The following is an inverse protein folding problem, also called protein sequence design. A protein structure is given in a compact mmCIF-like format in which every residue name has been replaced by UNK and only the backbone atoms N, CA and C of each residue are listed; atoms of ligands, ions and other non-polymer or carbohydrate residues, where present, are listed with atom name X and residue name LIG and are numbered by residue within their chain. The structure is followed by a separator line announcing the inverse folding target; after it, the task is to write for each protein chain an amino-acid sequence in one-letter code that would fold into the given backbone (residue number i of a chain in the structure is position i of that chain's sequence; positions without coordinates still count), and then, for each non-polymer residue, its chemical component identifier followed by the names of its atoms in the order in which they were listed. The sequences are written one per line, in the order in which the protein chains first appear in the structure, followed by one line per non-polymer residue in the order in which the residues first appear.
data_IF_167578196286
#
_entry.id   IF_167578196286
#
_cell.length_a   1.000
_cell.length_b   1.000
_cell.length_c   1.000
_cell.angle_alpha   90.00
_cell.angle_beta   90.00
_cell.angle_gamma   90.00
#
_symmetry.space_group_name_H-M   'P 1'
#
loop_
_entity.id
_entity.type
_entity.pdbx_description
1 polymer ?
#
# COMPACT_ATOMS: atom_id res chain seq x y z
N UNK A 1 24.07 15.72 -29.79
CA UNK A 1 24.35 14.46 -29.69
C UNK A 1 23.76 12.98 -29.16
N UNK A 2 23.03 12.37 -29.77
CA UNK A 2 22.37 11.54 -29.70
C UNK A 2 23.15 10.08 -29.03
N UNK A 3 22.57 9.61 -27.74
CA UNK A 3 22.66 8.30 -27.20
C UNK A 3 21.91 7.40 -27.92
N UNK A 4 22.53 6.25 -28.15
CA UNK A 4 22.48 5.01 -28.48
C UNK A 4 21.52 4.25 -27.41
N UNK A 5 20.07 3.80 -27.64
CA UNK A 5 19.49 3.10 -26.85
C UNK A 5 19.90 1.20 -27.93
N UNK A 6 20.61 0.85 -26.66
CA UNK A 6 20.83 -0.80 -27.19
C UNK A 6 19.61 -1.64 -26.95
N UNK A 7 19.37 -1.88 -28.05
CA UNK A 7 18.03 -2.96 -27.35
C UNK A 7 18.36 -4.35 -27.81
N UNK A 8 18.48 -5.18 -26.13
CA UNK A 8 19.17 -6.30 -26.32
C UNK A 8 17.50 -7.64 -26.28
N UNK A 9 17.07 -8.19 -27.61
CA UNK A 9 16.12 -9.03 -27.09
C UNK A 9 16.33 -10.62 -26.91
N UNK A 10 15.95 -10.71 -25.48
CA UNK A 10 15.96 -12.32 -24.84
C UNK A 10 14.69 -12.37 -24.73
N UNK A 11 14.03 -13.56 -25.31
CA UNK A 11 12.91 -14.62 -24.86
C UNK A 11 12.01 -13.93 -23.76
N UNK A 12 10.61 -12.99 -24.09
CA UNK A 12 9.73 -13.34 -23.55
C UNK A 12 9.64 -12.67 -22.25
N UNK A 13 10.55 -12.25 -21.37
CA UNK A 13 10.30 -11.18 -21.05
C UNK A 13 11.17 -9.58 -20.43
N UNK A 14 10.30 -8.51 -20.89
CA UNK A 14 10.53 -6.84 -21.11
C UNK A 14 10.81 -6.79 -19.69
N UNK A 15 12.05 -6.42 -19.21
CA UNK A 15 12.10 -5.92 -17.77
C UNK A 15 13.05 -4.33 -18.18
N UNK A 16 12.17 -3.62 -18.20
CA UNK A 16 12.39 -2.22 -18.13
C UNK A 16 13.14 -2.07 -16.85
N UNK A 17 14.02 -1.98 -17.11
CA UNK A 17 15.51 -1.91 -16.49
C UNK A 17 15.79 0.07 -16.09
N UNK A 18 14.97 0.44 -15.06
CA UNK A 18 15.19 1.55 -14.95
C UNK A 18 16.59 2.22 -14.65
N UNK A 19 17.57 2.61 -15.56
CA UNK A 19 18.70 3.10 -14.67
C UNK A 19 18.68 4.41 -13.98
N UNK A 20 18.41 4.15 -12.68
CA UNK A 20 18.07 5.04 -11.80
C UNK A 20 19.48 5.93 -12.13
N UNK A 21 19.80 7.50 -12.20
CA UNK A 21 21.40 7.71 -11.78
C UNK A 21 20.97 8.24 -10.03
N UNK A 22 21.86 6.96 -9.41
CA UNK A 22 21.60 7.54 -8.44
C UNK A 22 22.88 9.12 -7.53
N UNK A 23 22.15 9.87 -7.98
CA UNK A 23 22.55 11.18 -7.22
C UNK A 23 22.36 11.01 -5.89
N UNK A 24 23.78 11.08 -5.28
CA UNK A 24 24.39 10.84 -4.45
C UNK A 24 23.83 12.36 -3.81
N UNK A 25 23.00 12.71 -2.94
CA UNK A 25 22.05 13.95 -2.35
C UNK A 25 23.31 13.34 -1.00
N UNK A 26 24.04 14.70 -1.26
CA UNK A 26 24.75 14.69 0.39
C UNK A 26 23.71 14.96 2.05
N UNK A 27 24.15 13.77 2.37
CA UNK A 27 23.41 14.60 3.62
C UNK A 27 22.83 15.42 4.53
N UNK A 28 21.88 16.11 4.07
CA UNK A 28 21.38 16.64 4.30
C UNK A 28 21.13 16.62 6.04
N UNK A 29 22.16 17.24 6.81
CA UNK A 29 22.09 17.39 8.29
C UNK A 29 21.02 18.55 8.41
N UNK A 30 20.00 18.30 9.42
CA UNK A 30 18.95 19.28 9.40
C UNK A 30 19.11 20.08 9.95
N UNK A 31 19.80 21.24 9.80
CA UNK A 31 19.51 22.45 10.48
C UNK A 31 18.40 23.54 10.10
N UNK A 32 18.17 23.47 12.01
CA UNK A 32 16.89 23.73 12.03
C UNK A 32 17.32 25.71 11.28
N UNK A 33 16.45 26.13 10.98
CA UNK A 33 16.36 27.26 10.00
C UNK A 33 16.90 28.80 10.16
N UNK A 34 17.10 28.82 12.00
CA UNK A 34 17.88 29.62 12.65
C UNK A 34 19.56 29.78 12.14
N UNK A 35 20.08 28.60 11.61
CA UNK A 35 21.43 28.88 11.37
C UNK A 35 21.58 29.37 10.38
N UNK A 36 20.64 29.50 9.69
CA UNK A 36 21.03 30.28 8.08
C UNK A 36 20.88 31.83 7.78
N UNK A 37 20.20 32.31 9.12
CA UNK A 37 19.85 33.99 9.22
C UNK A 37 20.80 34.58 9.69
N UNK A 38 21.74 33.79 10.69
CA UNK A 38 23.06 34.54 11.19
C UNK A 38 24.24 34.83 10.12
N UNK A 39 24.59 33.56 9.02
CA UNK A 39 25.55 34.16 8.43
C UNK A 39 25.18 34.75 7.15
N UNK A 40 24.05 35.23 7.01
CA UNK A 40 23.73 36.36 6.08
C UNK A 40 23.62 37.38 6.40
N UNK A 41 23.42 38.11 8.07
CA UNK A 41 23.38 39.19 8.36
C UNK A 41 24.64 39.10 8.58
N UNK A 42 25.88 38.36 9.00
CA UNK A 42 27.32 38.62 9.23
C UNK A 42 27.79 38.90 8.16
N UNK A 43 27.60 38.41 7.28
CA UNK A 43 27.84 38.39 5.60
C UNK A 43 27.53 39.99 5.14
N UNK A 44 26.52 40.23 5.43
CA UNK A 44 25.94 41.71 5.10
C UNK A 44 26.58 42.77 5.46
N UNK A 45 26.47 42.85 6.94
CA UNK A 45 27.60 43.18 8.21
C UNK A 45 28.85 43.51 7.72
N UNK A 46 29.21 42.49 6.84
CA UNK A 46 30.93 42.05 7.02
C UNK A 46 30.88 43.28 5.40
N UNK A 47 30.18 42.75 4.25
CA UNK A 47 30.46 43.72 3.44
C UNK A 47 30.36 44.80 3.29
N UNK A 48 29.28 45.62 3.94
CA UNK A 48 28.59 47.03 4.35
C UNK A 48 31.12 47.67 4.89
N UNK A 49 31.13 46.88 6.23
CA UNK A 49 32.29 46.89 7.05
C UNK A 49 33.47 46.87 6.12
N UNK A 50 33.86 46.00 4.94
CA UNK A 50 34.71 46.08 3.58
C UNK A 50 34.79 47.15 2.88
N UNK A 51 33.49 47.77 2.47
CA UNK A 51 32.85 48.79 1.38
C UNK A 51 33.47 49.96 2.37
N UNK A 52 33.41 49.95 3.36
CA UNK A 52 33.53 51.32 4.21
C UNK A 52 35.19 51.64 4.22
N UNK A 53 35.87 50.43 4.35
CA UNK A 53 37.60 50.44 4.45
C UNK A 53 38.08 50.32 3.47
N UNK A 54 37.71 49.98 2.07
CA UNK A 54 38.17 50.37 1.18
C UNK A 54 37.79 51.25 0.00
N UNK A 55 36.87 51.74 -0.18
CA UNK A 55 36.00 52.84 -0.40
C UNK A 55 36.10 54.08 0.24
N UNK A 56 35.69 54.46 1.36
CA UNK A 56 35.35 55.77 1.79
C UNK A 56 36.56 56.30 2.23
N UNK A 57 36.31 57.79 1.70
CA UNK A 57 37.91 58.28 2.53
C UNK A 57 37.99 58.95 3.44
N UNK A 58 39.04 58.65 4.64
CA UNK A 58 40.09 58.51 4.29
C UNK A 58 40.45 57.31 4.15
N UNK A 59 40.89 56.87 3.19
CA UNK A 59 41.12 55.16 2.94
C UNK A 59 41.76 54.25 4.64
N UNK A 60 41.39 53.03 4.34
CA UNK A 60 42.13 52.26 5.51
C UNK A 60 42.00 53.02 6.79
N UNK A 61 40.98 53.71 7.45
CA UNK A 61 40.54 54.21 8.76
C UNK A 61 38.99 53.96 8.74
N UNK A 62 38.82 53.20 10.04
CA UNK A 62 37.19 52.93 10.50
C UNK A 62 36.48 54.03 11.00
N UNK A 63 37.34 55.51 10.90
CA UNK A 63 36.31 56.87 11.43
C UNK A 63 35.43 57.36 10.15
N UNK A 64 34.15 57.38 10.58
CA UNK A 64 32.79 57.84 9.87
C UNK A 64 32.52 59.19 10.11
N UNK A 65 33.25 60.19 9.83
CA UNK A 65 33.14 61.60 10.10
C UNK A 65 32.31 62.16 9.37
N UNK A 66 31.41 61.91 8.50
CA UNK A 66 30.72 62.32 7.82
C UNK A 66 29.15 61.70 8.00
N UNK A 67 27.95 62.16 8.29
CA UNK A 67 26.36 61.76 8.58
C UNK A 67 25.90 61.55 7.00
N UNK A 68 26.61 61.68 6.09
CA UNK A 68 25.98 61.37 5.00
C UNK A 68 26.31 59.65 4.94
N UNK A 69 27.51 59.62 5.04
CA UNK A 69 27.74 57.96 4.97
C UNK A 69 26.85 56.73 5.68
N UNK A 70 27.15 57.70 6.83
CA UNK A 70 26.09 56.68 7.93
C UNK A 70 24.49 56.68 7.65
N UNK A 71 23.79 57.64 6.36
CA UNK A 71 22.87 57.28 6.01
C UNK A 71 22.74 55.98 5.10
N UNK A 72 23.98 56.51 3.89
CA UNK A 72 23.99 55.53 2.97
C UNK A 72 24.64 53.96 3.54
N UNK A 73 24.97 53.87 4.60
CA UNK A 73 24.88 52.47 5.03
C UNK A 73 23.74 51.95 5.80
N UNK A 74 23.24 53.05 6.31
CA UNK A 74 21.74 52.43 6.97
C UNK A 74 20.91 51.87 5.99
N UNK A 75 20.61 52.29 5.06
CA UNK A 75 19.88 52.57 3.53
C UNK A 75 20.81 50.61 2.92
N UNK A 76 21.93 50.52 2.82
CA UNK A 76 22.62 49.33 2.22
C UNK A 76 22.49 48.43 3.17
N UNK A 77 22.08 48.47 4.96
CA UNK A 77 22.00 47.25 5.48
C UNK A 77 20.02 47.13 5.59
N UNK A 78 19.77 48.33 5.51
CA UNK A 78 18.23 47.76 5.05
C UNK A 78 17.73 47.13 3.69
N UNK A 79 18.47 47.67 2.83
CA UNK A 79 18.52 46.64 1.55
C UNK A 79 18.93 45.18 1.72
N UNK A 80 19.72 45.02 2.34
CA UNK A 80 20.77 43.88 2.45
C UNK A 80 19.72 42.75 3.77
N UNK A 81 19.28 43.45 4.66
CA UNK A 81 18.46 42.69 5.49
C UNK A 81 17.23 42.09 4.97
N UNK A 82 16.37 43.20 4.11
CA UNK A 82 15.13 42.85 3.42
C UNK A 82 15.39 41.71 2.47
N UNK A 83 16.48 41.51 1.34
CA UNK A 83 17.01 40.73 0.63
C UNK A 83 16.84 39.93 1.27
N UNK A 84 17.63 39.53 2.53
CA UNK A 84 17.89 38.12 3.08
C UNK A 84 16.75 37.49 3.71
N UNK A 85 16.06 38.55 3.88
CA UNK A 85 14.97 38.16 4.86
C UNK A 85 13.70 37.34 3.73
N UNK A 86 13.75 38.49 2.53
CA UNK A 86 12.76 37.75 1.11
C UNK A 86 13.45 36.54 0.61
N UNK A 87 14.65 36.28 0.32
CA UNK A 87 14.86 35.09 -0.11
C UNK A 87 14.91 33.96 0.72
N UNK A 88 14.92 34.37 2.12
CA UNK A 88 15.09 32.97 3.38
C UNK A 88 13.63 32.45 3.36
N UNK A 89 12.36 33.57 3.24
CA UNK A 89 10.94 33.04 3.70
C UNK A 89 10.91 32.17 2.04
N UNK A 90 11.37 32.67 0.63
CA UNK A 90 10.86 32.33 -0.48
C UNK A 90 11.37 31.06 -0.15
N UNK A 91 12.69 30.83 -0.25
CA UNK A 91 13.36 29.13 0.23
C UNK A 91 12.37 28.02 0.91
N UNK A 92 11.98 28.62 2.33
CA UNK A 92 11.15 27.52 3.14
C UNK A 92 9.82 27.83 2.34
N UNK A 93 9.31 28.96 2.09
CA UNK A 93 7.72 28.04 0.84
C UNK A 93 8.41 27.23 0.10
N UNK A 94 9.25 26.86 -0.89
CA UNK A 94 9.59 26.34 -1.47
C UNK A 94 9.48 24.99 -1.12
N UNK A 95 10.29 24.99 -0.22
CA UNK A 95 10.56 23.34 0.55
C UNK A 95 9.43 23.05 1.09
N UNK A 96 8.62 23.37 1.63
CA UNK A 96 7.15 23.20 2.33
C UNK A 96 6.57 22.56 0.84
N UNK A 97 6.45 23.50 -0.07
CA UNK A 97 5.73 22.80 -1.55
C UNK A 97 6.50 21.49 -1.62
N UNK A 98 7.77 21.53 -2.24
CA UNK A 98 8.32 20.07 -2.54
C UNK A 98 8.04 19.21 -1.88
N UNK A 99 8.46 19.54 -0.58
CA UNK A 99 7.91 18.32 0.50
C UNK A 99 6.44 17.89 0.61
N UNK A 100 5.42 18.78 0.17
CA UNK A 100 3.89 18.07 -0.10
C UNK A 100 3.67 17.59 -1.46
N UNK A 101 4.33 18.21 -2.56
CA UNK A 101 4.30 17.90 -3.74
C UNK A 101 5.30 15.83 -3.65
N UNK A 102 5.99 15.61 -2.88
CA UNK A 102 6.76 14.66 -2.72
C UNK A 102 5.77 13.44 -1.81
N UNK A 103 4.97 14.17 -1.12
CA UNK A 103 4.00 13.11 -0.20
C UNK A 103 2.46 12.72 -0.99
N UNK A 104 2.56 13.89 -1.83
CA UNK A 104 1.58 13.24 -2.84
C UNK A 104 1.73 12.34 -3.95
N UNK A 105 2.82 12.77 -4.38
CA UNK A 105 3.11 12.16 -5.67
C UNK A 105 3.45 10.42 -4.84
N UNK A 106 4.20 9.78 -3.84
CA UNK A 106 4.27 8.73 -3.36
C UNK A 106 2.96 8.23 -3.10
N UNK A 107 1.90 8.52 -2.36
CA UNK A 107 0.54 8.13 -2.33
C UNK A 107 -0.14 7.74 -3.64
N UNK A 108 0.22 8.79 -4.19
CA UNK A 108 -0.68 8.36 -5.99
C UNK A 108 -0.05 7.38 -6.52
N UNK A 109 1.61 7.55 -6.85
CA UNK A 109 2.24 5.75 -7.32
C UNK A 109 1.67 4.76 -6.51
N UNK A 110 1.86 4.55 -5.05
CA UNK A 110 1.54 3.83 -3.94
C UNK A 110 -0.01 3.11 -4.85
N UNK A 111 -0.97 3.88 -4.75
CA UNK A 111 -2.09 4.01 -5.08
C UNK A 111 -2.47 3.00 -6.59
N UNK A 112 -1.56 3.78 -7.31
CA UNK A 112 -1.88 2.97 -8.65
C UNK A 112 -1.08 1.81 -8.95
N UNK A 113 -0.02 1.60 -8.24
CA UNK A 113 0.12 0.33 -7.90
C UNK A 113 -0.43 -0.49 -7.27
N UNK A 114 -1.28 -0.41 -6.01
CA UNK A 114 -2.21 -1.00 -5.60
C UNK A 114 -3.40 -1.25 -6.34
N UNK A 115 -3.84 -0.47 -7.67
CA UNK A 115 -5.17 -0.59 -7.86
C UNK A 115 -4.70 -1.54 -9.26
N UNK A 116 -3.14 -2.28 -9.61
CA UNK A 116 -3.25 -2.87 -10.35
C UNK A 116 -2.94 -4.51 -10.29
N UNK A 117 -3.10 -4.67 -8.39
CA UNK A 117 -2.59 -5.88 -7.55
C UNK A 117 -3.52 -6.72 -7.67
N UNK A 118 -3.26 -8.29 -7.68
CA UNK A 118 -3.60 -9.35 -8.30
C UNK A 118 -3.79 -10.49 -6.78
N UNK A 119 -2.79 -10.20 -6.44
CA UNK A 119 -2.07 -11.29 -5.20
C UNK A 119 -1.59 -10.55 -3.72
N UNK A 120 -1.98 -10.75 -2.85
CA UNK A 120 -1.35 -10.48 -1.36
C UNK A 120 0.50 -10.13 -1.24
N UNK A 121 0.95 -11.18 -1.95
CA UNK A 121 2.56 -10.98 -1.90
C UNK A 121 2.56 -9.45 -2.33
N UNK A 122 1.77 -9.10 -3.63
CA UNK A 122 2.35 -7.84 -4.30
C UNK A 122 1.77 -7.04 -3.55
N UNK A 123 0.76 -6.73 -2.82
CA UNK A 123 0.35 -5.69 -1.70
C UNK A 123 1.24 -5.49 -0.68
N UNK A 124 1.86 -6.40 0.36
CA UNK A 124 2.85 -6.68 1.12
C UNK A 124 3.87 -6.20 0.32
N UNK A 125 4.82 -6.35 -0.88
CA UNK A 125 5.88 -5.89 -1.21
C UNK A 125 6.07 -4.46 -1.70
N UNK A 126 4.59 -3.61 -2.09
CA UNK A 126 4.31 -1.99 -2.46
C UNK A 126 4.31 -1.44 -1.21
N UNK A 127 3.30 -2.38 0.42
CA UNK A 127 3.57 -1.49 1.41
C UNK A 127 5.07 -1.37 2.41
N UNK A 128 5.89 -2.28 2.11
CA UNK A 128 7.11 -2.55 2.68
C UNK A 128 8.13 -1.21 1.67
N UNK A 129 8.13 -1.32 0.62
CA UNK A 129 8.70 -0.68 -0.40
C UNK A 129 8.12 1.18 0.19
N UNK A 130 7.15 1.39 0.08
CA UNK A 130 6.58 2.56 0.83
C UNK A 130 6.98 2.95 2.17
N UNK A 131 6.97 1.99 2.68
CA UNK A 131 7.49 2.22 4.73
C UNK A 131 9.14 2.35 4.29
N UNK A 132 9.90 2.25 3.68
CA UNK A 132 11.33 1.59 3.40
C UNK A 132 11.74 3.11 2.89
N UNK A 133 11.04 3.76 1.39
CA UNK A 133 11.39 4.83 0.95
C UNK A 133 11.16 6.26 1.87
N UNK A 134 10.03 5.81 2.55
CA UNK A 134 9.39 7.26 3.06
C UNK A 134 9.68 7.18 4.81
N UNK A 135 10.14 6.79 4.99
CA UNK A 135 10.23 6.25 6.59
C UNK A 135 11.41 5.47 7.21
N UNK A 136 12.12 4.89 6.06
CA UNK A 136 13.78 4.38 6.68
C UNK A 136 12.94 3.83 7.63
N UNK A 137 12.29 2.75 7.43
CA UNK A 137 11.70 1.51 8.09
C UNK A 137 11.65 0.19 7.16
N UNK A 138 11.27 -0.83 8.19
CA UNK A 138 11.43 -2.07 7.99
C UNK A 138 9.58 -2.03 8.06
N UNK A 139 8.29 -2.62 7.25
CA UNK A 139 7.72 -3.09 7.33
C UNK A 139 7.09 -4.37 7.14
N UNK A 140 6.19 -5.46 7.92
CA UNK A 140 5.15 -6.45 8.02
C UNK A 140 3.79 -6.32 7.74
N UNK A 141 3.46 -7.17 7.06
CA UNK A 141 2.09 -7.47 6.87
C UNK A 141 1.19 -8.51 7.61
N UNK A 142 0.92 -8.21 8.57
CA UNK A 142 -0.04 -9.36 9.48
C UNK A 142 -1.34 -9.32 8.53
N UNK A 143 -1.84 -10.31 7.96
CA UNK A 143 -3.47 -10.74 7.71
C UNK A 143 -4.27 -11.12 8.56
N UNK A 144 -5.30 -11.02 8.68
CA UNK A 144 -6.66 -11.38 9.02
C UNK A 144 -6.68 -13.03 8.30
N UNK A 145 -6.22 -13.90 9.58
CA UNK A 145 -6.60 -15.59 8.67
C UNK A 145 -7.64 -16.08 9.32
N UNK A 146 -8.16 -17.05 9.32
CA UNK A 146 -9.28 -18.40 9.82
C UNK A 146 -9.47 -17.67 11.16
N UNK A 147 -10.52 -17.10 11.88
CA UNK A 147 -11.08 -16.77 13.04
C UNK A 147 -10.66 -15.81 13.55
N UNK A 148 -10.77 -15.02 13.01
CA UNK A 148 -10.42 -13.59 13.37
C UNK A 148 -8.72 -13.65 13.97
N UNK A 149 -8.00 -14.56 13.54
CA UNK A 149 -7.02 -13.84 14.12
C UNK A 149 -5.69 -13.92 13.38
N UNK A 150 -4.44 -13.27 13.26
CA UNK A 150 -3.62 -12.70 13.12
C UNK A 150 -2.63 -14.11 12.45
N UNK A 151 -2.62 -14.25 11.25
CA UNK A 151 -1.66 -14.99 10.45
C UNK A 151 -0.08 -14.88 10.77
N UNK A 152 0.40 -15.57 11.28
CA UNK A 152 2.41 -15.26 11.25
C UNK A 152 2.72 -15.56 9.67
N UNK A 153 3.14 -14.08 9.54
CA UNK A 153 3.78 -14.09 8.11
C UNK A 153 4.68 -15.16 7.29
N UNK A 154 5.11 -15.80 6.53
CA UNK A 154 5.88 -16.44 6.21
C UNK A 154 7.39 -15.73 6.18
N UNK A 155 7.62 -14.59 5.78
CA UNK A 155 8.57 -13.96 5.27
C UNK A 155 8.77 -12.50 6.44
N UNK A 156 8.98 -12.89 7.72
CA UNK A 156 9.08 -11.81 8.89
C UNK A 156 10.84 -11.64 8.43
N UNK A 157 11.25 -10.35 8.96
CA UNK A 157 12.49 -10.08 8.52
C UNK A 157 13.40 -10.60 10.04
N UNK A 158 14.56 -11.34 10.07
CA UNK A 158 14.73 -11.74 11.37
C UNK A 158 15.97 -10.92 12.28
N UNK A 159 15.54 -9.72 12.14
CA UNK A 159 16.24 -8.64 13.16
C UNK A 159 14.62 -7.83 13.51
N UNK A 160 13.60 -8.98 13.05
CA UNK A 160 12.00 -7.30 13.51
C UNK A 160 11.63 -8.27 14.99
N UNK A 161 11.56 -7.89 15.71
CA UNK A 161 11.45 -8.24 17.31
C UNK A 161 9.41 -8.04 16.98
N UNK A 162 8.68 -9.04 16.69
CA UNK A 162 7.55 -9.05 16.14
C UNK A 162 6.72 -9.49 17.33
N UNK A 163 6.01 -8.94 18.39
CA UNK A 163 4.62 -9.33 18.95
C UNK A 163 3.49 -9.46 18.64
N UNK A 164 3.04 -11.15 18.53
CA UNK A 164 1.62 -11.40 17.85
C UNK A 164 0.67 -10.72 18.75
N UNK A 165 0.77 -10.60 20.27
CA UNK A 165 -0.02 -10.28 20.89
C UNK A 165 -0.58 -8.97 21.15
N UNK A 166 0.35 -7.48 20.91
CA UNK A 166 0.57 -6.83 20.85
C UNK A 166 -0.13 -6.25 19.35
N UNK A 167 0.11 -7.32 18.34
CA UNK A 167 -0.63 -6.69 17.55
C UNK A 167 -2.19 -7.71 16.77
N UNK A 168 -2.03 -8.54 17.44
CA UNK A 168 -3.72 -8.71 18.03
C UNK A 168 -4.76 -8.01 18.71
N UNK A 169 -3.76 -7.62 19.64
CA UNK A 169 -4.40 -6.45 20.70
C UNK A 169 -4.96 -4.83 20.10
N UNK A 170 -4.08 -4.58 18.17
CA UNK A 170 -4.28 -3.49 17.70
C UNK A 170 -5.48 -3.63 16.67
N UNK A 171 -5.64 -4.79 16.36
CA UNK A 171 -6.43 -5.19 15.73
C UNK A 171 -8.06 -5.37 15.97
N UNK A 172 -8.21 -6.13 17.20
CA UNK A 172 -9.52 -6.01 18.44
C UNK A 172 -9.77 -4.90 18.93
N UNK A 173 -9.26 -3.47 19.36
CA UNK A 173 -9.01 -2.64 19.56
C UNK A 173 -9.30 -1.20 18.50
N UNK A 174 -9.01 -1.58 17.41
CA UNK A 174 -8.82 -1.09 15.95
C UNK A 174 -8.31 0.11 15.97
N UNK A 175 -7.14 0.19 16.93
CA UNK A 175 -6.28 1.50 17.59
C UNK A 175 -4.84 0.73 17.82
N UNK A 176 -3.74 2.10 17.09
CA UNK A 176 -2.26 1.95 17.05
C UNK A 176 -2.13 1.50 18.18
N UNK A 177 -0.86 0.70 18.06
CA UNK A 177 -0.32 0.09 19.62
C UNK A 177 1.22 -0.34 19.12
N UNK A 178 2.12 -0.30 20.45
CA UNK A 178 3.28 -0.23 20.23
C UNK A 178 4.37 1.42 20.34
N UNK A 179 5.28 1.05 19.57
CA UNK A 179 6.31 2.50 19.54
C UNK A 179 5.59 4.24 19.18
N UNK A 180 5.88 4.81 19.83
CA UNK A 180 5.06 6.26 19.35
C UNK A 180 3.65 5.99 20.14
N UNK A 181 3.11 5.19 20.41
CA UNK A 181 1.76 5.63 20.82
C UNK A 181 1.37 5.58 22.28
N UNK A 182 -0.28 5.47 22.27
CA UNK A 182 -0.02 5.73 24.22
C UNK A 182 -0.48 4.40 24.68
N UNK A 183 -0.68 3.64 23.64
CA UNK A 183 -0.73 1.71 24.34
C UNK A 183 0.65 1.05 24.02
N UNK A 184 1.24 0.80 24.98
CA UNK A 184 2.30 -0.31 25.27
C UNK A 184 3.72 0.68 24.00
N UNK A 185 4.00 1.91 24.51
CA UNK A 185 5.35 2.91 24.14
C UNK A 185 6.70 2.55 24.29
N UNK A 186 6.57 1.82 24.57
CA UNK A 186 8.29 0.61 24.88
C UNK A 186 8.36 -0.25 23.91
N UNK A 187 7.27 -0.74 23.18
CA UNK A 187 7.46 -1.89 22.16
C UNK A 187 8.53 -1.22 20.97
N UNK A 188 9.47 -1.98 20.37
CA UNK A 188 10.17 -1.19 19.42
C UNK A 188 9.50 -1.55 18.21
N UNK A 189 8.32 -1.42 17.79
CA UNK A 189 7.53 -2.39 16.47
C UNK A 189 6.42 -1.35 17.24
N UNK A 190 5.63 -0.32 15.55
CA UNK A 190 3.94 0.48 15.61
C UNK A 190 3.54 -0.64 15.23
N UNK A 191 2.27 -0.63 15.60
CA UNK A 191 1.42 -1.27 14.98
C UNK A 191 0.36 -0.73 14.31
N UNK A 192 -0.27 -0.91 13.08
CA UNK A 192 -0.99 0.00 12.61
C UNK A 192 -2.03 -0.53 11.95
N UNK A 193 -3.52 -0.74 12.54
CA UNK A 193 -4.61 -1.63 11.66
C UNK A 193 -4.99 -0.68 11.08
N UNK A 194 -5.21 -1.73 9.78
CA UNK A 194 -5.47 -1.60 8.17
C UNK A 194 -7.01 -1.29 8.26
N UNK A 195 -7.80 -0.54 8.17
CA UNK A 195 -9.19 -0.06 8.61
C UNK A 195 -9.43 0.03 7.20
N UNK A 196 -10.16 -0.65 6.62
CA UNK A 196 -10.87 -1.16 5.28
C UNK A 196 -12.68 -0.61 5.68
N UNK A 197 -13.66 -0.19 4.55
CA UNK A 197 -14.82 0.18 4.84
C UNK A 197 -15.73 -0.66 5.05
N UNK A 198 -15.42 -1.70 5.35
CA UNK A 198 -16.33 -2.81 6.36
C UNK A 198 -16.17 -3.13 7.18
N UNK A 199 -14.35 -3.40 7.25
CA UNK A 199 -13.68 -3.81 8.78
C UNK A 199 -12.63 -3.65 8.84
N UNK A 200 -11.50 -4.36 10.00
CA UNK A 200 -10.18 -4.24 9.57
C UNK A 200 -9.69 -5.41 9.42
N UNK A 201 -8.81 -5.44 8.33
CA UNK A 201 -8.11 -6.31 7.26
C UNK A 201 -6.63 -6.49 7.76
N UNK A 202 -5.86 -6.44 8.41
CA UNK A 202 -4.90 -6.95 8.89
C UNK A 202 -4.10 -6.08 9.92
N UNK A 203 -3.15 -5.83 9.96
CA UNK A 203 -2.08 -5.01 11.03
C UNK A 203 -0.88 -4.57 9.83
N UNK A 204 -0.73 -3.76 9.85
CA UNK A 204 0.93 -2.75 9.35
C UNK A 204 2.06 -2.97 10.43
N UNK A 205 3.07 -3.92 10.96
CA UNK A 205 3.47 -4.10 11.66
C UNK A 205 5.15 -2.98 10.93
N UNK A 206 5.11 -1.64 11.62
CA UNK A 206 6.23 -0.55 11.07
C UNK A 206 7.27 -0.93 12.38
N UNK A 207 8.76 -1.19 11.51
CA UNK A 207 10.21 -0.92 12.58
C UNK A 207 11.09 0.15 12.22
N UNK A 208 11.42 1.09 13.14
CA UNK A 208 12.08 2.06 12.29
C UNK A 208 13.56 1.59 12.47
N UNK A 209 14.46 2.50 11.51
CA UNK A 209 16.04 1.70 11.59
C UNK A 209 16.94 2.22 12.36
N UNK A 210 16.29 3.60 12.78
CA UNK A 210 17.22 4.42 13.65
C UNK A 210 16.09 5.18 14.91
N UNK A 211 16.71 4.71 16.26
CA UNK A 211 15.88 5.14 17.60
C UNK A 211 16.27 6.11 18.20
N UNK A 212 15.92 7.42 18.78
CA UNK A 212 14.59 7.38 18.33
C UNK A 212 13.90 7.73 17.50
N UNK A 213 12.73 6.97 17.07
CA UNK A 213 11.89 7.49 16.04
C UNK A 213 10.63 8.77 16.72
N UNK A 214 10.81 9.77 16.51
CA UNK A 214 9.98 11.18 16.50
C UNK A 214 9.42 11.14 14.59
N UNK A 215 8.21 10.69 14.45
CA UNK A 215 7.91 10.96 12.82
C UNK A 215 7.02 12.87 13.77
N UNK A 216 7.47 12.90 12.70
CA UNK A 216 6.41 14.47 12.22
C UNK A 216 4.91 14.19 12.28
N UNK A 217 3.65 15.01 13.04
CA UNK A 217 2.29 14.95 12.40
C UNK A 217 2.14 14.42 11.22
N UNK A 218 2.67 15.34 10.11
CA UNK A 218 2.50 14.99 8.65
C UNK A 218 3.26 13.67 8.32
N UNK A 219 3.90 13.37 8.64
CA UNK A 219 4.80 11.81 8.26
C UNK A 219 3.65 10.89 9.05
N UNK A 220 3.12 10.78 10.10
CA UNK A 220 1.96 10.09 10.96
C UNK A 220 0.50 10.00 10.06
N UNK A 221 0.35 11.01 9.55
CA UNK A 221 -0.83 11.09 8.46
C UNK A 221 -0.53 10.43 7.25
N UNK A 222 0.61 10.75 6.35
CA UNK A 222 1.02 9.84 5.63
C UNK A 222 1.49 8.42 5.86
N UNK A 223 1.66 8.07 6.65
CA UNK A 223 2.09 6.40 7.34
C UNK A 223 0.30 5.57 7.43
N UNK A 224 -0.48 6.67 8.16
CA UNK A 224 -1.95 6.37 8.31
C UNK A 224 -2.67 5.90 6.41
N UNK A 225 -2.45 7.31 5.90
CA UNK A 225 -3.25 7.33 4.48
C UNK A 225 -2.60 6.22 3.77
N UNK A 226 -1.43 5.72 3.64
CA UNK A 226 -0.58 4.47 3.34
C UNK A 226 -0.97 3.61 3.44
N UNK A 227 -1.57 3.01 4.72
CA UNK A 227 -2.07 1.61 5.56
C UNK A 227 -3.58 1.80 5.08
N UNK A 228 -4.04 2.93 4.80
CA UNK A 228 -5.55 3.16 4.12
C UNK A 228 -5.59 2.48 3.02
N UNK A 229 -4.92 3.40 2.30
CA UNK A 229 -4.51 2.22 0.82
C UNK A 229 -4.24 0.54 0.58
N UNK A 230 -3.87 0.52 1.31
CA UNK A 230 -3.16 -1.14 1.66
C UNK A 230 -4.40 -2.16 1.96
N UNK A 231 -5.31 -1.20 3.21
CA UNK A 231 -6.59 -2.44 3.62
C UNK A 231 -7.60 -2.03 2.54
N UNK A 232 -7.97 -0.88 1.99
CA UNK A 232 -8.55 -1.37 0.53
C UNK A 232 -8.07 -1.70 -0.60
N UNK A 233 -6.78 -1.85 -0.72
CA UNK A 233 -6.75 -3.25 -1.45
C UNK A 233 -6.65 -4.66 -1.13
N UNK A 234 -6.43 -5.18 -0.13
CA UNK A 234 -6.43 -6.34 0.08
C UNK A 234 -8.13 -6.70 0.82
N UNK A 235 -9.14 -5.50 1.51
CA UNK A 235 -10.37 -5.70 1.15
C UNK A 235 -11.20 -5.66 -0.79
N UNK A 236 -10.52 -5.33 -1.57
CA UNK A 236 -11.09 -5.55 -3.24
C UNK A 236 -10.39 -6.99 -3.33
N UNK A 237 -8.90 -7.50 -3.09
CA UNK A 237 -8.86 -8.58 -3.17
C UNK A 237 -9.43 -9.62 -2.87
N UNK A 238 -9.95 -9.49 -1.81
CA UNK A 238 -10.59 -10.56 -0.61
C UNK A 238 -12.13 -10.69 -1.44
N UNK A 239 -12.86 -9.80 -1.60
CA UNK A 239 -14.59 -9.56 -2.56
C UNK A 239 -13.85 -10.39 -3.72
N UNK A 240 -13.12 -10.33 -4.49
CA UNK A 240 -12.64 -10.91 -5.60
C UNK A 240 -12.56 -12.34 -5.56
N UNK A 241 -11.65 -12.78 -4.59
CA UNK A 241 -12.05 -14.40 -4.46
C UNK A 241 -13.23 -14.68 -3.87
N UNK A 242 -13.72 -14.23 -2.95
CA UNK A 242 -15.21 -14.50 -2.60
C UNK A 242 -16.30 -14.45 -4.12
N UNK A 243 -15.91 -13.78 -4.58
CA UNK A 243 -16.80 -13.49 -6.01
C UNK A 243 -16.54 -14.49 -6.80
N UNK A 244 -15.55 -15.12 -6.97
CA UNK A 244 -14.32 -15.79 -8.05
C UNK A 244 -15.44 -17.22 -7.19
N UNK A 245 -15.26 -17.34 -6.56
CA UNK A 245 -15.53 -18.68 -5.29
C UNK A 245 -17.25 -19.12 -5.43
N UNK A 246 -18.12 -18.21 -5.43
CA UNK A 246 -19.36 -18.20 -5.65
C UNK A 246 -19.58 -18.40 -6.85
N UNK A 247 -18.70 -17.71 -8.03
CA UNK A 247 -19.37 -17.91 -9.73
C UNK A 247 -18.87 -19.44 -9.76
N UNK A 248 -17.75 -20.40 -9.25
CA UNK A 248 -17.56 -21.82 -9.89
C UNK A 248 -18.54 -22.84 -9.32
N UNK A 249 -18.95 -22.31 -8.20
CA UNK A 249 -19.74 -23.35 -7.15
C UNK A 249 -20.99 -22.97 -8.21
N UNK A 250 -21.64 -22.32 -8.21
CA UNK A 250 -23.10 -21.64 -8.95
C UNK A 250 -22.87 -22.26 -10.66
N UNK A 251 -21.24 -22.38 -11.28
CA UNK A 251 -21.17 -23.15 -12.54
C UNK A 251 -21.26 -24.63 -12.10
N UNK A 252 -21.12 -24.94 -10.67
CA UNK A 252 -20.54 -26.43 -10.64
C UNK A 252 -22.29 -27.12 -10.16
N UNK A 253 -23.16 -26.49 -9.56
CA UNK A 253 -24.37 -26.27 -9.49
C UNK A 253 -25.16 -26.82 -10.66
N UNK A 254 -25.00 -25.65 -11.38
CA UNK A 254 -25.92 -25.99 -12.86
C UNK A 254 -25.22 -27.01 -13.33
N UNK A 255 -23.60 -27.27 -13.55
CA UNK A 255 -23.65 -28.48 -14.46
C UNK A 255 -23.99 -30.07 -13.51
N UNK A 256 -24.23 -30.15 -12.30
CA UNK A 256 -24.91 -31.03 -11.56
C UNK A 256 -26.41 -31.23 -12.14
N UNK A 257 -27.21 -29.93 -12.13
CA UNK A 257 -28.29 -30.35 -12.29
C UNK A 257 -28.44 -30.71 -13.75
N UNK A 258 -27.92 -30.07 -14.92
CA UNK A 258 -28.15 -30.45 -16.03
C UNK A 258 -27.48 -32.36 -16.28
N UNK A 259 -26.61 -32.45 -15.28
CA UNK A 259 -26.06 -33.92 -15.89
C UNK A 259 -27.66 -34.37 -15.45
N UNK A 260 -28.53 -34.20 -14.06
CA UNK A 260 -28.83 -35.05 -13.29
C UNK A 260 -29.98 -34.90 -14.31
N UNK A 261 -30.59 -34.20 -15.12
CA UNK A 261 -31.60 -33.46 -16.02
C UNK A 261 -31.43 -35.00 -16.89
N UNK A 262 -29.98 -34.51 -17.58
CA UNK A 262 -30.10 -35.59 -18.92
C UNK A 262 -30.37 -36.98 -18.35
N UNK A 263 -29.54 -37.82 -17.19
CA UNK A 263 -29.21 -39.17 -16.52
C UNK A 263 -31.05 -39.08 -16.88
N UNK A 264 -31.92 -38.60 -15.71
CA UNK A 264 -33.36 -39.09 -15.80
C UNK A 264 -34.01 -38.92 -17.04
N UNK A 265 -33.81 -37.93 -18.46
CA UNK A 265 -34.50 -37.97 -19.49
C UNK A 265 -33.77 -39.62 -20.38
N UNK A 266 -32.75 -40.10 -20.05
CA UNK A 266 -32.47 -40.48 -20.46
C UNK A 266 -32.72 -42.17 -20.19
N UNK A 267 -32.75 -42.54 -18.88
CA UNK A 267 -33.52 -43.25 -18.14
C UNK A 267 -35.17 -43.81 -18.30
N UNK A 268 -35.61 -42.75 -18.10
CA UNK A 268 -37.11 -42.62 -18.61
C UNK A 268 -37.60 -43.00 -19.80
N UNK A 269 -36.92 -42.97 -20.91
CA UNK A 269 -37.37 -43.84 -22.05
C UNK A 269 -37.37 -45.12 -21.92
N UNK A 270 -36.19 -45.85 -21.63
CA UNK A 270 -36.09 -47.30 -21.47
C UNK A 270 -37.18 -47.73 -20.44
N UNK A 271 -37.40 -47.02 -19.31
CA UNK A 271 -37.88 -47.49 -18.30
C UNK A 271 -39.55 -47.64 -18.49
N UNK A 272 -39.72 -46.85 -19.18
CA UNK A 272 -41.40 -46.31 -20.04
C UNK A 272 -41.25 -47.82 -20.97
N UNK A 273 -40.27 -48.01 -21.65
CA UNK A 273 -40.57 -48.97 -22.47
C UNK A 273 -40.87 -49.95 -21.88
N UNK A 274 -40.48 -50.57 -20.68
CA UNK A 274 -39.82 -51.56 -20.13
C UNK A 274 -41.22 -52.04 -19.64
N UNK A 275 -42.27 -50.79 -18.94
CA UNK A 275 -43.59 -50.98 -18.16
C UNK A 275 -44.39 -51.11 -19.41
N UNK A 276 -44.41 -50.88 -20.97
CA UNK A 276 -45.34 -50.76 -21.92
C UNK A 276 -44.99 -52.29 -22.04
N UNK A 277 -44.12 -52.87 -22.13
CA UNK A 277 -43.84 -54.32 -22.31
C UNK A 277 -44.49 -55.42 -21.20
N UNK A 278 -44.33 -54.68 -20.40
CA UNK A 278 -44.57 -55.59 -18.99
C UNK A 278 -46.53 -55.56 -18.95
N UNK A 279 -46.92 -54.28 -19.62
CA UNK A 279 -47.95 -54.48 -19.85
C UNK A 279 -48.93 -55.01 -20.88
N UNK A 280 -48.54 -55.52 -21.94
CA UNK A 280 -48.10 -55.88 -23.07
C UNK A 280 -48.60 -57.51 -22.85
N UNK A 281 -47.47 -58.03 -21.97
CA UNK A 281 -47.44 -59.19 -21.77
C UNK A 281 -48.72 -59.57 -20.52
N UNK A 282 -49.19 -58.66 -19.84
CA UNK A 282 -49.85 -58.38 -18.63
C UNK A 282 -51.55 -59.03 -19.26
N UNK A 283 -51.67 -58.23 -20.58
CA UNK A 283 -52.99 -58.26 -21.61
C UNK A 283 -53.01 -59.46 -22.54
N UNK A 284 -51.94 -60.21 -22.70
CA UNK A 284 -51.85 -61.11 -23.42
C UNK A 284 -52.49 -62.27 -23.39
N UNK A 285 -53.65 -62.95 -24.01
CA UNK A 285 -54.76 -64.04 -23.55
C UNK A 285 -54.20 -65.32 -24.54
N UNK A 286 -53.14 -65.55 -25.09
CA UNK A 286 -52.85 -66.52 -26.00
C UNK A 286 -51.61 -66.72 -26.39
N UNK A 287 -50.74 -67.55 -25.67
CA UNK A 287 -50.94 -68.06 -24.62
C UNK A 287 -51.34 -67.47 -23.36
N UNK A 288 -51.77 -68.07 -22.09
CA UNK A 288 -52.48 -67.36 -20.87
C UNK A 288 -50.95 -67.41 -20.28
N UNK A 289 -50.37 -66.63 -19.39
CA UNK A 289 -49.97 -66.59 -18.80
C UNK A 289 -49.66 -66.89 -17.69
N UNK A 290 -48.56 -67.99 -17.04
CA UNK A 290 -48.86 -68.62 -15.48
C UNK A 290 -49.23 -67.28 -14.18
N UNK A 291 -49.37 -68.17 -13.52
CA UNK A 291 -49.49 -66.81 -12.12
C UNK A 291 -48.12 -66.01 -11.78
N UNK A 292 -47.15 -67.09 -11.85
CA UNK A 292 -45.52 -66.56 -11.61
C UNK A 292 -45.43 -65.69 -12.39
N UNK A 293 -45.67 -65.77 -14.05
CA UNK A 293 -45.25 -64.73 -15.22
C UNK A 293 -45.69 -63.36 -14.90
N UNK A 294 -46.97 -63.43 -14.32
CA UNK A 294 -48.24 -62.80 -14.12
C UNK A 294 -47.63 -61.56 -12.61
N UNK A 295 -47.15 -61.99 -11.78
CA UNK A 295 -46.51 -61.77 -10.93
C UNK A 295 -45.21 -61.07 -10.84
N UNK A 296 -44.75 -61.65 -11.80
CA UNK A 296 -43.22 -61.39 -12.30
C UNK A 296 -43.56 -59.64 -13.08
N UNK A 297 -44.35 -59.41 -14.31
CA UNK A 297 -45.16 -58.32 -15.20
C UNK A 297 -45.21 -57.25 -14.17
N UNK A 298 -46.16 -57.50 -12.94
CA UNK A 298 -46.91 -56.64 -12.27
C UNK A 298 -45.22 -55.91 -11.16
N UNK A 299 -44.71 -57.21 -10.70
CA UNK A 299 -43.38 -56.58 -10.27
C UNK A 299 -42.07 -55.73 -11.29
N UNK A 300 -42.14 -55.95 -12.53
CA UNK A 300 -41.12 -55.31 -13.34
C UNK A 300 -42.13 -53.73 -13.56
N UNK A 301 -43.29 -53.67 -13.86
CA UNK A 301 -44.29 -52.66 -13.80
C UNK A 301 -43.98 -51.44 -12.31
N UNK A 302 -44.12 -52.01 -11.10
CA UNK A 302 -43.98 -51.26 -10.08
C UNK A 302 -42.69 -50.74 -10.06
N UNK A 303 -41.92 -51.53 -10.03
CA UNK A 303 -40.21 -51.02 -10.09
C UNK A 303 -39.66 -50.11 -11.33
N UNK A 304 -40.10 -49.83 -12.70
CA UNK A 304 -39.92 -49.23 -13.71
C UNK A 304 -40.37 -47.91 -13.49
#
# INVERSE_FOLDING_TARGET
LHSPTQIIRYSNRIEIRNVGYSLKEPAQLGMPGSRLRNPAIAAAVLGVALFDFFFVAPRMNMAVSDLQYLITFGVMLAVATTTAHLTSTLRFQRDVARSRERRISSLYVMARELSAVLTAEQIETIAQNFVQQGFQAQAVLLQQGMQDKLATPANVPANMPLDIAIAQWALDHNEAAGLGTDTLPSAPVLYLPLQAPMRTRGILAVQPRRQPWLPSPEQERLLQAGASLVAIAIERLHYTEVAQGALLQMESEQLRNKLLAAVSHDLRTPLTGLVGLADTLTLSRNPPMSAEQTELAHAIREEA
#
